data_IF_998227461191
#
_entry.id   IF_998227461191
#
_cell.length_a   1.000
_cell.length_b   1.000
_cell.length_c   1.000
_cell.angle_alpha   90.00
_cell.angle_beta   90.00
_cell.angle_gamma   90.00
#
_symmetry.space_group_name_H-M   'P 1'
#
loop_
_entity.id
_entity.type
_entity.pdbx_description
1 polymer ?
#
# COMPACT_ATOMS: atom_id res chain seq x y z
N UNK A 1 -6.71 -3.78 14.84
CA UNK A 1 -6.73 -2.68 13.54
C UNK A 1 -5.29 -1.80 13.48
N UNK A 2 -4.46 -2.57 12.46
CA UNK A 2 -3.10 -1.86 12.56
C UNK A 2 -2.77 -2.56 10.92
N UNK A 3 -1.73 -1.99 10.66
CA UNK A 3 -1.13 -2.08 9.11
C UNK A 3 -0.06 -2.98 9.47
N UNK A 4 0.24 -3.57 8.61
CA UNK A 4 1.26 -4.75 8.30
C UNK A 4 2.56 -4.11 8.04
N UNK A 5 4.14 -4.51 8.76
CA UNK A 5 4.77 -3.89 7.83
C UNK A 5 5.82 -4.77 7.82
N UNK A 6 6.75 -4.56 6.29
CA UNK A 6 7.94 -5.98 6.80
C UNK A 6 8.84 -5.51 7.63
N UNK A 7 9.63 -6.42 8.39
CA UNK A 7 10.20 -6.41 9.44
C UNK A 7 11.58 -5.54 9.21
N UNK A 8 12.04 -5.09 8.17
CA UNK A 8 13.25 -4.69 7.63
C UNK A 8 12.58 -3.01 7.60
N UNK A 9 11.35 -3.06 7.61
CA UNK A 9 10.99 -1.48 7.43
C UNK A 9 10.14 -0.37 8.74
N UNK A 10 10.74 -1.04 9.94
CA UNK A 10 10.27 -0.19 10.60
C UNK A 10 10.73 0.99 11.34
N UNK A 11 10.30 2.49 11.83
CA UNK A 11 10.81 3.78 11.43
C UNK A 11 12.25 3.75 12.21
N UNK A 12 12.39 3.00 13.61
CA UNK A 12 13.76 2.62 14.07
C UNK A 12 15.58 2.03 13.83
N UNK A 13 14.68 1.19 12.57
CA UNK A 13 16.24 0.55 11.70
C UNK A 13 16.18 1.75 10.65
N UNK A 14 14.79 2.40 10.21
CA UNK A 14 15.26 3.30 9.16
C UNK A 14 15.91 5.18 9.14
N UNK A 15 15.94 5.04 10.08
CA UNK A 15 16.01 6.32 10.77
C UNK A 15 17.26 7.38 10.37
N UNK A 16 17.27 9.05 9.85
CA UNK A 16 18.29 9.22 8.73
C UNK A 16 18.30 9.08 7.47
N UNK A 17 17.54 8.00 6.95
CA UNK A 17 17.66 7.72 5.45
C UNK A 17 15.82 8.35 5.00
N UNK A 18 16.41 8.08 3.43
CA UNK A 18 15.10 8.23 2.34
C UNK A 18 14.99 6.69 1.93
N UNK A 19 13.75 6.39 1.80
CA UNK A 19 12.74 5.40 1.46
C UNK A 19 11.85 4.99 1.34
N UNK A 20 11.67 4.73 0.10
CA UNK A 20 9.79 4.09 0.30
C UNK A 20 9.60 3.01 1.39
N UNK A 21 8.40 3.25 1.58
CA UNK A 21 8.06 2.02 3.07
C UNK A 21 6.57 1.49 2.51
N UNK A 22 6.41 0.40 2.82
CA UNK A 22 5.01 -0.28 2.28
C UNK A 22 4.09 -1.08 3.19
N UNK A 23 2.97 -0.85 3.47
CA UNK A 23 2.10 -1.40 4.18
C UNK A 23 0.85 -1.77 3.68
N UNK A 24 0.15 -2.75 4.42
CA UNK A 24 -1.21 -3.18 4.22
C UNK A 24 -1.97 -3.45 5.68
N UNK A 25 -3.33 -3.50 5.40
CA UNK A 25 -4.17 -3.34 6.27
C UNK A 25 -4.92 -4.89 6.70
N UNK A 26 -5.90 -5.12 7.38
CA UNK A 26 -5.79 -6.39 7.96
C UNK A 26 -7.09 -6.62 6.63
N UNK A 27 -7.79 -5.74 5.72
CA UNK A 27 -8.58 -6.17 4.82
C UNK A 27 -7.65 -5.87 3.38
N UNK A 28 -6.47 -5.74 3.25
CA UNK A 28 -5.30 -6.02 2.11
C UNK A 28 -5.49 -4.59 1.58
N UNK A 29 -5.83 -3.44 1.81
CA UNK A 29 -5.06 -2.54 0.96
C UNK A 29 -3.83 -1.89 1.55
N UNK A 30 -3.54 -2.28 0.22
CA UNK A 30 -1.84 -1.60 0.71
C UNK A 30 -1.82 -0.41 0.54
N UNK A 31 -1.09 0.39 0.80
CA UNK A 31 -0.14 1.95 0.36
C UNK A 31 1.28 2.09 0.30
N UNK A 32 1.72 2.96 0.16
CA UNK A 32 3.43 3.45 -0.06
C UNK A 32 3.51 4.43 0.53
N UNK A 33 4.65 4.69 1.48
CA UNK A 33 4.72 6.25 2.04
C UNK A 33 6.24 6.24 1.45
N UNK A 34 6.60 7.55 0.81
CA UNK A 34 7.81 7.88 0.35
C UNK A 34 8.44 8.69 1.38
N UNK A 35 9.84 8.61 1.84
CA UNK A 35 10.10 8.83 2.99
C UNK A 35 11.84 9.70 2.49
N UNK A 36 11.38 11.18 2.72
CA UNK A 36 12.29 11.71 2.48
C UNK A 36 13.67 12.35 3.34
N UNK A 37 14.55 12.55 3.83
CA UNK A 37 15.60 13.22 4.91
C UNK A 37 16.50 13.30 3.91
N UNK A 38 17.02 14.72 4.42
CA UNK A 38 17.76 16.07 4.25
C UNK A 38 18.30 17.45 4.90
N UNK A 39 19.20 17.64 4.51
CA UNK A 39 19.52 19.31 4.92
C UNK A 39 18.26 20.10 5.06
N UNK A 40 17.93 19.99 3.58
CA UNK A 40 17.05 20.58 3.27
C UNK A 40 15.42 20.70 2.72
N UNK A 41 14.81 20.46 2.48
CA UNK A 41 13.17 21.03 1.95
C UNK A 41 13.18 20.39 0.85
N UNK A 42 12.65 19.58 -0.65
CA UNK A 42 12.74 19.61 -1.53
C UNK A 42 11.14 19.50 -2.15
N UNK A 43 10.35 19.82 -1.14
CA UNK A 43 8.90 19.80 -0.93
C UNK A 43 8.49 17.95 -2.17
N UNK A 44 9.07 17.12 -1.70
CA UNK A 44 8.26 16.06 -3.04
C UNK A 44 6.58 15.98 -2.81
N UNK A 45 6.38 15.60 -4.13
CA UNK A 45 5.06 15.29 -3.94
C UNK A 45 4.43 14.15 -5.04
N UNK A 46 5.71 13.71 -5.71
CA UNK A 46 6.01 12.51 -6.78
C UNK A 46 6.91 11.92 -6.08
N UNK A 47 7.09 9.89 -6.99
CA UNK A 47 8.13 9.03 -6.88
C UNK A 47 8.02 8.33 -8.25
N UNK A 48 9.50 8.61 -8.54
CA UNK A 48 9.26 7.80 -9.92
C UNK A 48 10.81 6.69 -9.74
N UNK A 49 10.43 5.02 -9.97
CA UNK A 49 11.14 4.28 -10.11
C UNK A 49 11.26 3.72 -11.91
N UNK A 50 12.96 3.59 -11.71
CA UNK A 50 13.55 3.40 -12.97
C UNK A 50 13.63 1.86 -13.00
N UNK A 51 13.66 1.01 -14.03
CA UNK A 51 14.83 -0.29 -13.88
C UNK A 51 15.53 -0.16 -14.91
N UNK A 52 17.10 -0.96 -14.75
CA UNK A 52 18.07 -1.01 -15.59
C UNK A 52 17.58 -0.97 -17.47
N UNK A 53 16.61 -1.23 -17.75
CA UNK A 53 16.17 -1.25 -19.20
C UNK A 53 15.80 -0.03 -19.73
N UNK A 54 15.86 0.98 -18.46
CA UNK A 54 14.81 1.95 -18.77
C UNK A 54 13.59 2.44 -18.69
N UNK A 55 12.78 1.22 -18.42
CA UNK A 55 11.48 1.54 -17.95
C UNK A 55 11.08 1.90 -16.56
N UNK A 56 10.27 2.67 -16.62
CA UNK A 56 9.32 3.39 -15.38
C UNK A 56 8.09 3.39 -15.03
N UNK A 57 7.61 3.50 -13.36
CA UNK A 57 7.05 3.95 -13.20
C UNK A 57 6.69 5.44 -12.67
N UNK A 58 5.62 5.97 -12.60
CA UNK A 58 5.79 7.61 -11.94
C UNK A 58 4.53 7.44 -10.95
N UNK A 59 4.39 8.35 -9.81
CA UNK A 59 2.90 8.45 -9.02
C UNK A 59 2.26 9.63 -9.55
N UNK A 60 1.52 9.92 -9.26
CA UNK A 60 0.50 11.45 -9.47
C UNK A 60 0.96 12.16 -8.31
N UNK A 61 0.72 13.25 -8.13
CA UNK A 61 1.17 14.00 -6.77
C UNK A 61 0.27 13.22 -5.68
N UNK A 62 0.87 13.54 -4.77
CA UNK A 62 0.22 12.90 -3.27
C UNK A 62 -0.85 13.76 -2.64
N UNK A 63 -2.00 13.85 -2.80
CA UNK A 63 -2.82 14.03 -1.97
C UNK A 63 -2.49 14.03 -0.37
N UNK A 64 -1.82 13.81 0.03
CA UNK A 64 -1.58 13.45 1.41
C UNK A 64 -0.26 13.35 2.04
N UNK A 65 0.37 14.78 2.12
CA UNK A 65 1.71 15.01 2.27
C UNK A 65 2.20 15.93 3.84
N UNK A 66 3.30 15.29 4.32
CA UNK A 66 3.68 16.71 5.37
C UNK A 66 4.89 16.94 5.45
N UNK A 67 5.45 17.83 6.45
CA UNK A 67 6.62 17.82 6.55
C UNK A 67 7.12 17.89 8.27
N UNK A 68 8.55 17.50 8.58
CA UNK A 68 8.45 17.60 9.96
C UNK A 68 9.94 18.10 9.79
N UNK A 69 10.77 18.86 10.58
CA UNK A 69 12.26 18.71 11.29
C UNK A 69 12.47 17.82 12.49
N UNK A 70 13.40 17.22 12.79
CA UNK A 70 14.20 16.40 13.79
C UNK A 70 15.41 16.61 13.76
N UNK A 71 16.27 17.18 14.81
CA UNK A 71 17.35 17.32 15.33
C UNK A 71 18.25 17.85 13.59
N UNK A 72 17.74 18.99 13.11
CA UNK A 72 17.90 19.72 11.73
C UNK A 72 18.04 18.89 10.32
N UNK A 73 17.49 17.72 10.78
CA UNK A 73 16.97 17.21 9.39
C UNK A 73 15.89 17.22 8.86
N UNK A 74 15.60 17.45 7.79
CA UNK A 74 14.24 17.67 7.00
C UNK A 74 13.76 16.50 6.74
N UNK A 75 12.42 16.25 7.07
CA UNK A 75 11.50 14.64 7.27
C UNK A 75 10.58 15.05 5.95
N UNK A 76 10.15 14.96 4.82
CA UNK A 76 8.92 14.56 4.27
C UNK A 76 8.43 13.27 3.90
N UNK A 77 7.27 13.27 4.19
CA UNK A 77 6.67 11.86 3.97
C UNK A 77 5.54 12.28 3.01
N UNK A 78 4.91 11.54 2.01
CA UNK A 78 4.09 11.53 1.24
C UNK A 78 3.33 9.94 0.90
N UNK A 79 2.15 9.83 1.17
CA UNK A 79 1.74 8.46 0.90
C UNK A 79 0.75 8.35 -0.56
N UNK A 80 0.72 7.63 -0.82
CA UNK A 80 0.08 6.80 -2.01
C UNK A 80 -0.64 5.44 -1.63
N UNK A 81 -1.88 5.28 -2.50
CA UNK A 81 -2.57 4.12 -2.34
C UNK A 81 -2.61 3.02 -3.41
N UNK A 82 -2.65 1.83 -3.32
CA UNK A 82 -2.65 1.03 -4.74
C UNK A 82 -3.48 1.53 -5.17
N UNK A 83 -3.29 0.87 -6.99
CA UNK A 83 -4.41 2.10 -7.54
C UNK A 83 -4.45 3.44 -7.84
N UNK A 84 -3.96 3.67 -6.64
CA UNK A 84 -4.00 5.37 -6.98
C UNK A 84 -2.36 6.23 -7.14
N UNK A 85 -1.62 5.14 -7.17
CA UNK A 85 -0.28 5.34 -7.40
C UNK A 85 0.32 5.49 -8.36
N UNK A 86 -0.14 5.19 -9.61
CA UNK A 86 0.54 5.75 -11.15
C UNK A 86 1.05 3.77 -11.26
N UNK A 87 1.02 2.49 -10.68
CA UNK A 87 1.62 1.47 -10.68
C UNK A 87 2.72 1.33 -10.60
N UNK A 88 3.36 2.09 -9.58
CA UNK A 88 4.70 2.24 -8.86
C UNK A 88 5.00 0.94 -7.99
N UNK A 89 3.76 0.60 -7.28
CA UNK A 89 3.85 -0.58 -6.62
C UNK A 89 4.22 -2.02 -7.33
N UNK A 90 2.50 -2.58 -8.52
CA UNK A 90 3.05 -3.35 -9.09
C UNK A 90 4.40 -3.43 -10.12
N UNK A 91 5.00 -2.05 -10.21
CA UNK A 91 6.49 -2.46 -11.07
C UNK A 91 7.06 -2.54 -10.23
N UNK A 92 7.23 -1.90 -8.69
CA UNK A 92 8.63 -2.70 -7.68
C UNK A 92 8.49 -3.91 -7.88
N UNK A 93 7.08 -4.97 -7.68
CA UNK A 93 7.07 -5.96 -7.76
C UNK A 93 7.56 -6.68 -8.81
N UNK A 94 6.75 -6.49 -10.26
CA UNK A 94 7.92 -7.06 -11.46
C UNK A 94 8.81 -6.86 -11.43
N UNK A 95 9.93 -5.80 -11.08
CA UNK A 95 11.27 -5.46 -11.06
C UNK A 95 11.96 -6.05 -9.19
N UNK A 96 11.45 -6.65 -8.96
CA UNK A 96 12.15 -6.77 -7.59
C UNK A 96 13.35 -8.01 -7.18
N UNK A 97 13.62 -8.33 -8.43
CA UNK A 97 15.41 -8.83 -9.08
C UNK A 97 16.49 -8.01 -9.27
N UNK A 98 15.53 -6.58 -9.68
CA UNK A 98 16.90 -5.60 -10.41
C UNK A 98 16.74 -4.95 -10.05
N UNK A 99 17.75 -4.42 -10.14
CA UNK A 99 18.19 -2.93 -9.01
C UNK A 99 17.43 -1.70 -9.84
N UNK A 100 16.82 -0.80 -8.60
CA UNK A 100 15.77 -0.08 -8.87
C UNK A 100 16.22 1.49 -8.72
N UNK A 101 16.39 2.56 -9.45
CA UNK A 101 16.68 3.72 -9.33
C UNK A 101 15.08 4.35 -8.77
N UNK A 102 15.52 5.32 -7.82
CA UNK A 102 13.88 6.11 -7.32
C UNK A 102 14.80 7.40 -7.47
N UNK A 103 13.46 8.47 -7.31
CA UNK A 103 13.38 10.34 -7.75
C UNK A 103 12.49 10.30 -7.17
N UNK A 104 12.85 11.25 -5.86
CA UNK A 104 11.64 12.11 -5.30
C UNK A 104 11.42 13.43 -5.72
N UNK A 105 10.29 13.53 -6.14
CA UNK A 105 10.25 14.82 -6.94
C UNK A 105 9.31 15.82 -6.47
N UNK A 106 9.88 17.18 -6.42
CA UNK A 106 9.39 18.19 -6.19
C UNK A 106 10.21 19.83 -6.90
N UNK A 107 10.19 20.37 -5.91
CA UNK A 107 11.69 21.61 -6.43
C UNK A 107 12.53 21.24 -6.93
N UNK A 108 12.68 20.25 -6.35
CA UNK A 108 14.48 19.75 -6.49
C UNK A 108 14.08 18.19 -6.56
N UNK A 109 14.93 17.55 -7.34
CA UNK A 109 14.91 15.74 -7.71
C UNK A 109 15.79 15.51 -6.72
N UNK A 110 15.88 14.75 -5.80
CA UNK A 110 16.40 13.60 -5.06
C UNK A 110 16.59 12.49 -5.66
N UNK A 111 17.32 11.49 -6.06
CA UNK A 111 17.90 10.61 -7.05
C UNK A 111 18.26 9.33 -5.80
N UNK A 112 18.13 8.02 -5.51
CA UNK A 112 18.71 7.27 -4.81
C UNK A 112 18.44 5.63 -5.86
N UNK A 113 19.29 4.92 -4.98
CA UNK A 113 19.12 3.09 -5.54
C UNK A 113 18.43 3.15 -4.49
N UNK A 114 17.37 2.01 -4.35
CA UNK A 114 16.44 0.90 -3.64
C UNK A 114 17.30 -0.44 -3.38
N UNK A 115 17.39 -0.13 -2.09
CA UNK A 115 17.95 -1.44 -1.14
C UNK A 115 17.88 -2.82 -1.65
N UNK A 116 18.29 -4.09 -1.71
CA UNK A 116 17.52 -5.13 -1.80
C UNK A 116 16.53 -5.52 -0.51
N UNK A 117 16.63 -4.71 0.57
CA UNK A 117 15.67 -5.00 1.76
C UNK A 117 14.34 -4.44 1.04
N UNK A 118 14.69 -3.11 0.70
CA UNK A 118 13.08 -2.73 0.49
C UNK A 118 12.81 -2.78 -0.17
N UNK A 119 13.22 -3.42 -1.80
CA UNK A 119 13.20 -4.54 -2.94
C UNK A 119 12.30 -5.43 -2.16
N UNK A 120 12.70 -6.07 -1.80
CA UNK A 120 11.79 -7.30 -0.63
C UNK A 120 10.86 -6.84 0.11
N UNK A 121 10.77 -6.10 0.56
CA UNK A 121 9.59 -5.29 1.50
C UNK A 121 8.59 -5.28 0.46
N UNK A 122 8.77 -4.17 -1.05
CA UNK A 122 7.72 -3.74 -1.59
C UNK A 122 6.75 -5.38 -2.23
N UNK A 123 7.66 -6.41 -2.59
CA UNK A 123 7.37 -7.43 -2.66
C UNK A 123 6.54 -8.72 -2.32
N UNK A 124 7.20 -8.40 -0.90
CA UNK A 124 6.41 -9.31 0.24
C UNK A 124 4.98 -8.48 1.10
N UNK A 125 4.86 -7.32 0.68
CA UNK A 125 3.93 -6.38 1.45
C UNK A 125 2.67 -6.78 0.44
N UNK A 126 3.08 -6.61 -0.61
CA UNK A 126 2.61 -6.79 -2.10
C UNK A 126 1.76 -7.90 -2.52
N UNK A 127 2.32 -9.17 -2.33
CA UNK A 127 1.82 -10.63 -1.77
C UNK A 127 1.28 -10.52 -0.65
N UNK A 128 1.39 -10.10 0.35
CA UNK A 128 0.40 -10.33 1.53
C UNK A 128 -1.13 -9.80 1.23
N UNK A 129 -0.98 -8.30 0.76
CA UNK A 129 -2.13 -7.47 0.71
C UNK A 129 -2.62 -8.55 -0.33
N UNK A 130 -2.41 -8.96 -1.59
CA UNK A 130 -3.18 -9.78 -2.50
C UNK A 130 -4.11 -11.29 -1.43
N UNK A 131 -3.43 -11.55 -0.91
CA UNK A 131 -3.67 -12.85 0.13
C UNK A 131 -4.86 -12.22 1.28
N UNK A 132 -4.51 -11.36 1.69
CA UNK A 132 -5.74 -10.64 2.44
C UNK A 132 -7.00 -9.91 1.53
N UNK A 133 -6.70 -9.41 0.52
CA UNK A 133 -7.79 -9.06 -0.18
C UNK A 133 -8.36 -9.88 -0.73
N UNK A 134 -7.78 -11.60 -1.01
CA UNK A 134 -8.90 -12.89 -1.31
C UNK A 134 -9.87 -13.37 -0.42
N UNK A 135 -8.75 -12.62 0.91
CA UNK A 135 -9.48 -13.73 2.01
C UNK A 135 -10.26 -12.71 2.62
N UNK A 136 -10.67 -11.16 2.38
CA UNK A 136 -11.83 -10.36 2.82
C UNK A 136 -12.71 -10.65 1.79
N UNK A 137 -12.71 -11.02 0.83
CA UNK A 137 -13.65 -11.24 -0.76
C UNK A 137 -14.41 -12.60 -0.74
N UNK A 138 -13.48 -13.51 0.39
CA UNK A 138 -14.10 -14.50 0.76
C UNK A 138 -15.39 -14.42 1.80
N UNK A 139 -15.01 -13.31 2.50
CA UNK A 139 -15.56 -13.18 3.90
C UNK A 139 -16.84 -12.78 3.80
N UNK A 140 -17.06 -11.75 2.28
CA UNK A 140 -17.99 -11.31 2.13
C UNK A 140 -19.18 -11.86 1.40
N UNK A 141 -18.44 -12.57 0.57
CA UNK A 141 -19.63 -13.69 -0.43
C UNK A 141 -20.29 -14.86 1.08
N UNK A 142 -19.50 -15.23 1.57
CA UNK A 142 -19.89 -16.08 2.58
C UNK A 142 -21.04 -15.24 3.40
N UNK A 143 -21.10 -14.04 3.53
CA UNK A 143 -21.74 -12.91 4.83
C UNK A 143 -22.83 -12.95 3.64
N UNK A 144 -23.14 -12.70 2.60
CA UNK A 144 -24.23 -12.35 1.68
C UNK A 144 -24.66 -13.48 1.58
N UNK A 145 -24.27 -14.85 1.51
CA UNK A 145 -24.71 -16.36 0.85
C UNK A 145 -25.39 -16.74 2.00
N UNK A 146 -24.90 -15.94 3.42
CA UNK A 146 -25.40 -16.52 4.57
C UNK A 146 -26.69 -15.53 4.85
N UNK A 147 -26.95 -14.37 4.20
CA UNK A 147 -27.95 -13.68 4.84
C UNK A 147 -28.95 -13.98 3.35
N UNK A 148 -28.77 -14.49 2.52
CA UNK A 148 -29.51 -15.14 1.30
C UNK A 148 -30.09 -16.52 1.83
N UNK A 149 -29.35 -17.31 2.45
CA UNK A 149 -30.06 -18.45 3.16
C UNK A 149 -31.26 -17.75 4.49
N UNK A 150 -30.95 -17.18 4.95
CA UNK A 150 -31.58 -16.96 6.05
C UNK A 150 -33.10 -15.48 5.85
N UNK A 151 -32.91 -15.39 4.50
CA UNK A 151 -34.22 -14.88 3.93
C UNK A 151 -35.43 -15.66 3.05
N UNK A 152 -34.67 -16.70 2.72
CA UNK A 152 -35.33 -17.74 1.79
C UNK A 152 -35.62 -18.62 2.94
N UNK A 153 -34.95 -19.02 4.55
CA UNK A 153 -35.52 -19.95 5.16
C UNK A 153 -37.08 -18.86 6.20
N UNK A 154 -36.89 -17.75 6.41
CA UNK A 154 -38.14 -17.01 6.79
C UNK A 154 -38.98 -16.65 5.88
N UNK A 155 -38.81 -16.63 4.42
CA UNK A 155 -40.14 -17.20 3.51
C UNK A 155 -40.71 -18.27 3.53
N UNK A 156 -40.16 -19.52 3.66
CA UNK A 156 -40.36 -20.91 4.11
C UNK A 156 -41.51 -20.91 5.39
N UNK A 157 -40.69 -20.26 6.16
CA UNK A 157 -41.58 -20.01 7.76
C UNK A 157 -42.79 -19.44 7.55
N UNK A 158 -43.00 -18.38 6.95
CA UNK A 158 -44.08 -17.99 6.13
C UNK A 158 -45.38 -18.01 5.67
N UNK A 159 -45.15 -19.17 4.77
CA UNK A 159 -45.71 -20.13 4.00
C UNK A 159 -46.11 -21.20 4.56
N UNK A 160 -45.36 -21.48 5.62
CA UNK A 160 -45.41 -23.10 6.05
C UNK A 160 -47.17 -22.48 7.29
N UNK A 161 -46.56 -21.25 7.87
CA UNK A 161 -47.61 -20.44 8.81
C UNK A 161 -48.83 -19.96 8.09
N UNK A 162 -49.03 -19.46 7.29
CA UNK A 162 -50.28 -19.45 5.73
C UNK A 162 -50.68 -20.80 5.82
N UNK A 163 -50.32 -21.99 5.73
CA UNK A 163 -50.85 -23.25 5.44
C UNK A 163 -51.72 -23.44 6.78
N UNK A 164 -51.34 -23.38 8.10
CA UNK A 164 -51.79 -23.44 8.95
C UNK A 164 -53.03 -23.06 9.78
N UNK A 165 -53.00 -21.76 9.19
CA UNK A 165 -54.36 -20.67 9.39
C UNK A 165 -55.52 -20.72 8.26
N UNK A 166 -55.38 -21.88 7.48
CA UNK A 166 -56.29 -21.81 6.59
C UNK A 166 -56.77 -23.37 6.96
#
# INVERSE_FOLDING_TARGET
>A
VGNYLWPTQTIEKNMHRSYLRFQVNEQGIMSMTSIYCGAGNIHHTKVKVIAPDGSFAETPSSKDSYETTDMNEKIEKADYKLGEDGNVIEFLNLNKDKNIRVEYIGDRTYKTTMSPTDRQAAAGVYELAQILSAMEQIKKEQEEANLKIGFINKKKERKAQEEITD
#
